data_IF_412426352929
#
_entry.id   IF_412426352929
#
_cell.length_a   1.000
_cell.length_b   1.000
_cell.length_c   1.000
_cell.angle_alpha   90.00
_cell.angle_beta   90.00
_cell.angle_gamma   90.00
#
_symmetry.space_group_name_H-M   'P 1'
#
loop_
_entity.id
_entity.type
_entity.pdbx_description
1 polymer ?
#
# COMPACT_ATOMS: atom_id res chain seq x y z
N UNK A 1 32.84 1.58 -9.17
CA UNK A 1 31.97 0.50 -8.29
C UNK A 1 33.15 -0.29 -8.23
N UNK A 2 33.11 -0.97 -9.33
CA UNK A 2 33.64 -1.96 -9.51
C UNK A 2 35.05 -2.35 -8.96
N UNK A 3 35.86 -1.53 -8.95
CA UNK A 3 37.38 -1.40 -8.25
C UNK A 3 37.22 -1.33 -6.52
N UNK A 4 36.44 -1.04 -6.49
CA UNK A 4 35.98 -1.09 -4.84
C UNK A 4 35.20 -2.63 -3.83
N UNK A 5 34.50 -2.98 -5.46
CA UNK A 5 34.02 -4.01 -5.36
C UNK A 5 35.27 -5.13 -5.14
N UNK A 6 36.21 -5.33 -6.09
CA UNK A 6 37.39 -5.88 -5.79
C UNK A 6 37.66 -5.66 -4.56
N UNK A 7 38.16 -4.62 -4.17
CA UNK A 7 38.88 -4.21 -3.01
C UNK A 7 37.72 -4.44 -1.98
N UNK A 8 36.35 -4.70 -1.27
CA UNK A 8 36.07 -5.40 -0.19
C UNK A 8 36.28 -6.72 -0.66
N UNK A 9 35.94 -7.04 -2.08
CA UNK A 9 36.40 -8.97 -1.87
C UNK A 9 37.73 -9.83 -1.33
N UNK A 10 39.00 -8.57 -1.68
CA UNK A 10 39.88 -8.96 -0.99
C UNK A 10 40.68 -8.78 0.64
N UNK A 11 39.47 -8.27 1.12
CA UNK A 11 39.33 -7.70 2.40
C UNK A 11 39.53 -8.92 3.18
N UNK A 12 40.65 -8.88 4.10
CA UNK A 12 40.75 -10.34 4.82
C UNK A 12 39.45 -10.12 6.19
N UNK A 13 39.12 -8.91 6.44
CA UNK A 13 37.83 -9.57 7.25
C UNK A 13 36.88 -10.02 6.70
N UNK A 14 36.63 -10.55 5.25
CA UNK A 14 35.93 -11.04 4.29
C UNK A 14 36.20 -12.63 3.83
N UNK A 15 36.99 -13.36 5.04
CA UNK A 15 37.10 -14.72 4.82
C UNK A 15 36.42 -15.19 4.81
N UNK A 16 34.87 -15.52 4.27
CA UNK A 16 34.13 -16.22 3.86
C UNK A 16 33.22 -15.85 2.78
N UNK A 17 33.93 -15.93 2.09
CA UNK A 17 33.38 -15.28 0.53
C UNK A 17 31.78 -15.94 0.24
N UNK A 18 31.27 -16.50 0.76
CA UNK A 18 29.43 -16.75 1.06
C UNK A 18 28.71 -15.96 1.31
N UNK A 19 29.49 -15.01 2.52
CA UNK A 19 28.79 -14.48 3.32
C UNK A 19 28.94 -12.75 2.65
N UNK A 20 29.47 -12.54 1.90
CA UNK A 20 29.86 -11.14 1.06
C UNK A 20 28.68 -10.88 0.36
N UNK A 21 28.35 -9.39 0.73
CA UNK A 21 26.89 -8.85 0.05
C UNK A 21 25.75 -9.22 0.96
N UNK A 22 26.24 -10.36 2.01
CA UNK A 22 24.43 -10.46 3.10
C UNK A 22 24.17 -9.13 3.74
N UNK A 23 25.05 -8.51 3.84
CA UNK A 23 24.37 -6.96 4.11
C UNK A 23 25.16 -6.55 3.86
N UNK A 24 24.89 -4.67 3.74
CA UNK A 24 25.39 -3.52 3.63
C UNK A 24 25.66 -2.93 5.14
N UNK A 25 27.22 -3.47 5.08
CA UNK A 25 28.56 -3.06 6.01
C UNK A 25 29.13 -1.95 5.56
N UNK A 26 29.30 -1.49 3.79
CA UNK A 26 30.26 -0.49 3.30
C UNK A 26 29.52 0.08 2.27
N UNK A 27 30.55 1.14 1.63
CA UNK A 27 29.84 2.20 1.13
C UNK A 27 29.62 1.48 -0.45
N UNK A 28 30.31 0.82 -0.81
CA UNK A 28 30.56 -0.12 -1.87
C UNK A 28 29.44 -1.18 -1.72
N UNK A 29 28.68 -1.12 -1.05
CA UNK A 29 27.50 -2.34 -0.98
C UNK A 29 26.40 -1.42 -1.12
N UNK A 30 26.41 -0.14 -0.44
CA UNK A 30 25.21 0.96 -0.52
C UNK A 30 25.37 1.69 -2.37
N UNK A 31 26.06 1.66 -2.76
CA UNK A 31 26.34 2.43 -4.02
C UNK A 31 26.04 1.41 -4.94
N UNK A 32 26.19 -0.20 -4.85
CA UNK A 32 25.91 -1.12 -5.46
C UNK A 32 24.06 -1.34 -5.65
N UNK A 33 23.72 -1.01 -4.49
CA UNK A 33 22.26 -0.88 -4.21
C UNK A 33 21.70 0.16 -5.12
N UNK A 34 21.67 1.45 -5.15
CA UNK A 34 21.79 2.70 -5.88
C UNK A 34 22.22 2.41 -6.85
N UNK A 35 23.04 1.40 -7.66
CA UNK A 35 23.62 1.40 -8.91
C UNK A 35 22.57 0.49 -9.74
N UNK A 36 22.08 -0.37 -9.19
CA UNK A 36 21.18 -1.42 -9.29
C UNK A 36 19.38 -0.55 -9.66
N UNK A 37 19.39 0.47 -8.44
CA UNK A 37 18.40 0.60 -8.56
C UNK A 37 18.18 1.57 -9.92
N UNK A 38 18.80 2.14 -10.59
CA UNK A 38 19.42 3.38 -11.47
C UNK A 38 19.34 2.71 -12.49
N UNK A 39 19.91 1.31 -12.55
CA UNK A 39 20.40 0.06 -14.03
C UNK A 39 18.84 -0.07 -14.01
N UNK A 40 18.33 -0.67 -13.05
CA UNK A 40 16.80 -1.28 -13.18
C UNK A 40 15.48 -0.70 -13.20
N UNK A 41 16.16 0.73 -13.18
CA UNK A 41 14.27 1.49 -12.82
C UNK A 41 13.53 1.60 -14.37
N UNK A 42 14.11 1.43 -15.42
CA UNK A 42 13.37 1.24 -16.81
C UNK A 42 12.75 -0.13 -16.79
N UNK A 43 13.52 -1.12 -16.30
CA UNK A 43 12.65 -2.73 -16.26
C UNK A 43 11.64 -2.64 -15.36
N UNK A 44 11.81 -1.78 -14.17
CA UNK A 44 10.75 -1.86 -13.15
C UNK A 44 9.35 -0.62 -13.69
N UNK A 45 9.85 -0.02 -14.47
CA UNK A 45 8.24 0.92 -14.86
C UNK A 45 7.69 0.10 -16.34
N UNK A 46 8.87 -1.00 -16.38
CA UNK A 46 8.11 -1.31 -18.35
C UNK A 46 7.77 -2.59 -18.10
N UNK A 47 8.13 -3.07 -17.34
CA UNK A 47 8.10 -4.81 -16.89
C UNK A 47 7.36 -5.20 -15.57
N UNK A 48 7.81 -4.76 -14.17
CA UNK A 48 7.63 -5.52 -13.09
C UNK A 48 6.59 -4.17 -12.39
N UNK A 49 6.60 -3.10 -12.50
CA UNK A 49 5.62 -2.27 -11.97
C UNK A 49 3.96 -1.81 -11.89
N UNK A 50 3.81 -2.68 -13.16
CA UNK A 50 1.95 -2.98 -13.09
C UNK A 50 1.87 -3.65 -12.18
N UNK A 51 2.37 -5.04 -12.54
CA UNK A 51 1.73 -6.46 -11.41
C UNK A 51 2.23 -6.00 -10.05
N UNK A 52 3.50 -5.69 -9.95
CA UNK A 52 3.77 -5.34 -8.39
C UNK A 52 2.65 -4.13 -7.93
N UNK A 53 2.40 -3.26 -8.39
CA UNK A 53 0.94 -2.33 -8.49
C UNK A 53 -0.45 -3.16 -8.00
N UNK A 54 -0.73 -4.21 -9.13
CA UNK A 54 -2.18 -4.92 -9.01
C UNK A 54 -1.59 -5.89 -8.03
N UNK A 55 -0.52 -6.34 -7.45
CA UNK A 55 -0.42 -6.74 -6.20
C UNK A 55 -0.62 -6.25 -4.82
N UNK A 56 -0.06 -5.29 -4.96
CA UNK A 56 -0.49 -4.66 -3.63
C UNK A 56 -1.74 -4.22 -3.71
N UNK A 57 -2.78 -3.07 -4.98
CA UNK A 57 -3.91 -3.17 -4.89
C UNK A 57 -4.97 -4.40 -4.41
N UNK A 58 -4.97 -5.58 -4.85
CA UNK A 58 -5.40 -7.18 -4.77
C UNK A 58 -5.31 -7.19 -3.03
N UNK A 59 -3.66 -7.00 -2.51
CA UNK A 59 -3.99 -7.70 -1.28
C UNK A 59 -4.53 -6.19 -0.30
N UNK A 60 -4.61 -4.91 -0.49
CA UNK A 60 -5.31 -4.27 -0.10
C UNK A 60 -6.81 -4.36 0.08
N UNK A 61 -7.11 -4.59 -1.58
CA UNK A 61 -8.26 -4.95 -1.36
C UNK A 61 -9.39 -6.10 -0.68
N UNK A 62 -8.26 -7.18 -0.36
CA UNK A 62 -8.80 -8.60 0.22
C UNK A 62 -8.39 -8.68 1.39
N UNK A 63 -7.82 -7.79 2.28
CA UNK A 63 -8.03 -7.28 3.73
C UNK A 63 -9.17 -6.65 3.58
N UNK A 64 -9.53 -5.32 2.95
CA UNK A 64 -10.69 -4.45 3.43
C UNK A 64 -11.81 -5.26 2.99
N UNK A 65 -11.78 -6.63 2.56
CA UNK A 65 -13.33 -7.37 2.70
C UNK A 65 -13.69 -7.79 3.56
N UNK A 66 -12.66 -7.63 4.74
CA UNK A 66 -12.82 -8.20 6.49
C UNK A 66 -12.59 -6.96 7.58
N UNK A 67 -13.38 -7.28 8.54
CA UNK A 67 -12.50 -6.29 9.81
C UNK A 67 -11.46 -5.96 9.84
N UNK A 68 -11.16 -5.05 10.07
CA UNK A 68 -9.60 -4.32 10.59
C UNK A 68 -10.09 -4.10 11.79
N UNK A 69 -9.18 -3.88 12.68
CA UNK A 69 -8.97 -3.21 13.89
C UNK A 69 -8.07 -1.70 13.67
N UNK A 70 -8.86 -0.75 14.51
CA UNK A 70 -8.04 0.75 13.78
C UNK A 70 -6.86 1.36 14.86
N UNK A 71 -7.53 0.50 15.96
CA UNK A 71 -6.43 0.76 16.92
C UNK A 71 -4.60 -0.36 16.43
N UNK A 72 -5.15 -1.37 16.76
CA UNK A 72 -3.78 -2.67 16.22
C UNK A 72 -3.61 -2.95 14.85
N UNK A 73 -4.05 -2.11 14.37
CA UNK A 73 -4.30 -2.56 12.46
C UNK A 73 -4.41 -4.14 11.92
N UNK A 74 -5.13 -4.68 13.22
CA UNK A 74 -5.24 -6.30 12.91
C UNK A 74 -6.12 -6.76 12.06
N UNK A 75 -6.36 -7.45 11.37
CA UNK A 75 -7.59 -7.69 10.22
C UNK A 75 -7.72 -9.19 10.28
N UNK A 76 -8.95 -9.69 9.84
CA UNK A 76 -9.33 -11.10 9.51
C UNK A 76 -8.58 -11.59 8.47
N UNK A 77 -8.44 -10.93 7.42
CA UNK A 77 -7.53 -11.43 6.23
C UNK A 77 -6.22 -10.61 5.98
N UNK A 78 -5.39 -11.66 6.77
CA UNK A 78 -3.96 -11.39 6.18
C UNK A 78 -3.06 -11.96 6.00
N UNK A 79 -2.26 -12.34 5.30
CA UNK A 79 -0.70 -13.46 5.09
C UNK A 79 0.24 -13.47 6.66
N UNK A 80 -0.22 -12.78 7.51
CA UNK A 80 1.08 -12.77 9.08
C UNK A 80 -0.11 -13.32 9.83
N UNK A 81 0.63 -14.44 10.94
CA UNK A 81 -0.37 -14.70 11.95
C UNK A 81 -0.27 -13.46 13.10
N UNK A 82 0.81 -12.83 13.34
CA UNK A 82 0.63 -11.88 13.93
C UNK A 82 0.03 -10.61 13.57
N UNK A 83 -0.94 -10.42 12.44
CA UNK A 83 -1.65 -9.46 12.20
C UNK A 83 -2.86 -9.58 12.40
N UNK A 84 -2.98 -11.72 13.06
CA UNK A 84 -4.50 -11.38 12.67
C UNK A 84 -5.16 -11.27 13.39
N UNK A 85 -6.88 -11.20 13.15
CA UNK A 85 -7.37 -10.32 14.39
C UNK A 85 -8.15 -11.49 14.77
N UNK A 86 -7.62 -11.96 15.97
CA UNK A 86 -8.44 -13.89 16.41
C UNK A 86 -9.80 -13.53 16.61
N UNK A 87 -10.71 -12.51 17.23
CA UNK A 87 -11.70 -12.33 17.81
C UNK A 87 -12.17 -11.39 16.55
N UNK A 88 -12.84 -11.62 15.57
CA UNK A 88 -13.45 -10.92 14.84
C UNK A 88 -14.81 -10.21 14.74
N UNK A 89 -15.46 -9.66 15.27
CA UNK A 89 -16.82 -9.08 15.44
C UNK A 89 -17.70 -9.71 14.54
N UNK A 90 -19.05 -9.95 14.60
CA UNK A 90 -19.98 -10.45 13.52
C UNK A 90 -19.62 -9.13 12.99
N UNK A 91 -20.07 -9.60 11.47
CA UNK A 91 -19.84 -8.55 10.66
C UNK A 91 -20.69 -8.27 9.70
N UNK A 92 -21.31 -7.56 8.85
CA UNK A 92 -21.93 -7.45 7.34
C UNK A 92 -21.66 -6.53 6.72
N UNK A 93 -21.67 -6.68 4.81
CA UNK A 93 -21.73 -5.47 4.02
C UNK A 93 -22.27 -5.02 4.12
N UNK A 94 -22.09 -3.65 3.94
CA UNK A 94 -22.90 -2.53 3.48
C UNK A 94 -23.16 -2.25 2.14
N UNK A 95 -23.35 -1.87 1.00
CA UNK A 95 -23.55 -1.33 0.27
C UNK A 95 -23.93 0.34 0.21
N UNK A 96 -23.25 1.27 -0.30
CA UNK A 96 -23.25 2.21 0.64
C UNK A 96 -23.71 3.42 -1.18
N UNK A 97 -24.39 4.16 -1.45
CA UNK A 97 -24.48 5.05 -2.86
C UNK A 97 -23.95 6.24 -2.27
N UNK A 98 -23.04 6.56 -2.09
CA UNK A 98 -22.21 8.24 -1.77
C UNK A 98 -22.15 8.69 -3.12
N UNK A 99 -22.54 10.48 -2.33
CA UNK A 99 -22.80 10.94 -3.64
C UNK A 99 -21.45 12.15 -3.11
N UNK A 100 -20.84 12.70 -4.20
CA UNK A 100 -20.06 14.04 -3.84
C UNK A 100 -20.38 15.32 -4.16
N UNK A 101 -20.03 16.20 -3.47
CA UNK A 101 -20.94 17.86 -3.73
C UNK A 101 -20.13 18.45 -5.09
N UNK A 102 -20.91 18.82 -5.99
CA UNK A 102 -19.84 19.70 -6.80
C UNK A 102 -20.42 21.14 -6.59
N UNK A 103 -19.17 22.10 -6.62
CA UNK A 103 -19.63 23.85 -7.06
C UNK A 103 -20.12 24.11 -5.45
N UNK A 104 -20.84 25.11 -5.84
CA UNK A 104 -21.36 25.90 -4.26
C UNK A 104 -22.72 25.93 -4.36
N UNK A 105 -23.81 25.19 -5.02
CA UNK A 105 -25.04 25.23 -5.41
C UNK A 105 -25.88 24.29 -5.24
N UNK A 106 -25.14 23.09 -4.22
CA UNK A 106 -25.87 22.02 -3.65
C UNK A 106 -25.71 21.19 -4.76
N UNK A 107 -25.69 20.97 -6.10
CA UNK A 107 -25.29 19.96 -6.89
C UNK A 107 -24.19 18.76 -7.07
N UNK A 108 -25.05 17.18 -6.78
CA UNK A 108 -24.57 16.44 -6.34
C UNK A 108 -24.04 15.31 -7.68
N UNK A 109 -22.52 14.66 -7.25
CA UNK A 109 -22.57 14.04 -8.36
C UNK A 109 -23.16 12.96 -8.69
N UNK A 110 -22.93 12.28 -10.16
CA UNK A 110 -23.61 10.67 -10.03
C UNK A 110 -23.01 9.81 -8.78
N UNK A 111 -24.02 8.55 -8.49
CA UNK A 111 -23.79 7.71 -6.94
C UNK A 111 -22.74 7.35 -7.43
N UNK A 112 -21.75 6.52 -6.51
CA UNK A 112 -20.63 6.13 -6.32
C UNK A 112 -20.88 4.67 -5.57
N UNK A 113 -21.09 3.74 -5.90
CA UNK A 113 -21.35 2.61 -5.54
C UNK A 113 -20.15 1.96 -4.46
N UNK A 114 -19.83 1.64 -2.79
CA UNK A 114 -18.95 1.61 -2.67
C UNK A 114 -19.74 0.71 -1.50
N UNK A 115 -18.84 -0.62 -0.93
CA UNK A 115 -18.88 -1.73 -0.01
C UNK A 115 -17.86 -1.12 1.08
N UNK A 116 -18.55 -1.31 2.03
CA UNK A 116 -18.29 -1.45 3.48
C UNK A 116 -18.58 -2.09 4.41
N UNK A 117 -18.02 -2.28 5.52
CA UNK A 117 -18.65 -3.25 6.81
C UNK A 117 -19.20 -2.63 7.44
N UNK A 118 -20.40 -3.26 8.85
CA UNK A 118 -21.00 -2.05 9.87
C UNK A 118 -20.06 -1.74 11.09
N UNK A 119 -18.81 -2.93 10.49
CA UNK A 119 -17.69 -2.59 11.80
C UNK A 119 -17.11 -1.72 11.68
N UNK A 120 -16.90 -1.32 10.36
CA UNK A 120 -16.18 -0.09 9.89
C UNK A 120 -15.91 1.37 10.73
N UNK A 121 -14.77 1.96 11.00
CA UNK A 121 -15.02 3.23 11.41
C UNK A 121 -14.96 4.58 10.34
N UNK A 122 -15.77 5.59 10.78
CA UNK A 122 -15.75 6.97 9.97
C UNK A 122 -14.64 6.97 8.74
N UNK A 123 -13.26 6.60 10.00
CA UNK A 123 -12.40 6.82 8.64
C UNK A 123 -12.28 5.66 7.65
N UNK A 124 -12.46 4.48 8.50
CA UNK A 124 -11.69 3.41 7.60
C UNK A 124 -13.22 3.59 6.12
N UNK A 125 -14.31 4.01 6.26
CA UNK A 125 -15.71 4.33 5.35
C UNK A 125 -14.85 5.51 4.12
N UNK A 126 -14.29 6.63 4.66
CA UNK A 126 -13.56 7.64 4.00
C UNK A 126 -12.60 7.15 3.04
N UNK A 127 -11.89 6.13 3.31
CA UNK A 127 -10.86 5.44 3.00
C UNK A 127 -10.90 4.49 1.85
N UNK A 128 -12.12 3.82 2.03
CA UNK A 128 -12.71 3.10 1.30
C UNK A 128 -13.74 3.75 0.09
N UNK A 129 -14.19 4.49 0.58
CA UNK A 129 -15.10 6.09 -0.40
C UNK A 129 -13.58 6.31 -1.61
N UNK A 130 -12.70 7.19 -1.18
CA UNK A 130 -11.35 7.64 -1.74
C UNK A 130 -10.82 6.65 -2.98
N UNK A 131 -10.64 5.35 -2.57
CA UNK A 131 -10.07 4.27 -3.23
C UNK A 131 -10.68 3.97 -4.02
N UNK A 132 -12.02 3.81 -3.87
CA UNK A 132 -13.22 3.43 -4.74
C UNK A 132 -13.28 4.30 -5.73
N UNK A 133 -13.51 5.59 -5.61
CA UNK A 133 -12.88 7.13 -6.76
C UNK A 133 -12.01 6.65 -7.32
N UNK A 134 -10.83 6.63 -6.52
CA UNK A 134 -9.04 6.45 -7.19
C UNK A 134 -9.60 5.16 -8.18
N UNK A 135 -9.82 3.95 -8.28
CA UNK A 135 -10.21 3.22 -8.82
C UNK A 135 -11.01 3.68 -10.52
N UNK A 136 -12.08 4.24 -10.04
CA UNK A 136 -13.03 4.14 -11.25
C UNK A 136 -12.34 5.14 -11.81
N UNK A 137 -12.05 6.20 -11.11
CA UNK A 137 -11.52 7.96 -11.94
C UNK A 137 -9.93 7.96 -12.26
N UNK A 138 -9.26 7.22 -11.70
CA UNK A 138 -8.08 7.42 -12.36
C UNK A 138 -7.12 8.68 -11.65
N UNK A 139 -7.98 9.10 -10.86
CA UNK A 139 -7.55 10.31 -9.76
C UNK A 139 -7.71 10.11 -8.39
N UNK A 140 -7.44 11.27 -8.03
CA UNK A 140 -7.53 11.28 -6.43
C UNK A 140 -8.42 12.32 -6.15
N UNK A 141 -8.91 12.91 -5.13
CA UNK A 141 -10.39 12.94 -5.07
C UNK A 141 -10.12 14.36 -4.15
N UNK A 142 -9.64 14.41 -3.39
CA UNK A 142 -8.41 15.36 -2.36
C UNK A 142 -7.24 14.83 -2.12
N UNK A 143 -6.34 15.51 -1.40
CA UNK A 143 -5.02 15.66 -1.00
C UNK A 143 -4.97 14.99 0.71
N UNK A 144 -5.94 15.03 1.34
CA UNK A 144 -5.69 14.73 2.45
C UNK A 144 -7.33 14.43 3.41
N UNK A 145 -7.12 13.49 4.05
CA UNK A 145 -8.42 12.62 4.66
C UNK A 145 -9.56 13.77 5.76
N UNK A 146 -8.57 14.21 6.15
CA UNK A 146 -9.04 15.30 7.15
C UNK A 146 -10.21 16.16 6.63
N UNK A 147 -9.85 16.88 4.82
CA UNK A 147 -10.71 17.79 4.07
C UNK A 147 -11.99 17.29 3.89
N UNK A 148 -12.51 15.89 4.46
CA UNK A 148 -13.67 15.22 3.85
C UNK A 148 -14.40 14.87 5.07
N UNK A 149 -15.49 15.91 5.27
CA UNK A 149 -16.86 15.37 6.20
C UNK A 149 -17.46 14.31 5.43
N UNK A 150 -18.31 13.65 6.10
CA UNK A 150 -19.49 12.61 5.51
C UNK A 150 -20.72 12.95 6.61
N UNK A 151 -21.92 13.44 5.77
CA UNK A 151 -22.98 14.12 5.80
C UNK A 151 -23.92 12.36 5.77
N UNK A 152 -25.24 12.91 6.44
CA UNK A 152 -26.40 11.65 6.09
C UNK A 152 -26.53 12.53 4.63
#
# INVERSE_FOLDING_TARGET
MEQLLVSLMEQPSNAQPKLLLRRTESIVEMLLTNWMSVCLYGFLRECVGQPLYLLVCALTEQISKGPVDSVTGKALYTLSEDWLLSQAPDFSPLKLSVLFAVGTEGEVSEPLDVCVLDCDTVEQVKEKILLTFHRKFGFRYTQQLHDIDIGE
#
